data_IF_926916901643
#
_entry.id   IF_926916901643
#
_cell.length_a   1.000
_cell.length_b   1.000
_cell.length_c   1.000
_cell.angle_alpha   90.00
_cell.angle_beta   90.00
_cell.angle_gamma   90.00
#
_symmetry.space_group_name_H-M   'P 1'
#
loop_
_entity.id
_entity.type
_entity.pdbx_description
1 polymer ?
#
# COMPACT_ATOMS: atom_id res chain seq x y z
N UNK A 1 -23.42 30.85 6.53
CA UNK A 1 -21.98 31.08 6.76
C UNK A 1 -21.43 30.05 7.82
N UNK A 2 -21.37 28.45 7.06
CA UNK A 2 -20.99 27.48 8.58
C UNK A 2 -19.62 27.68 8.24
N UNK A 3 -19.18 27.94 9.60
CA UNK A 3 -17.89 27.62 10.24
C UNK A 3 -17.01 26.77 9.67
N UNK A 4 -16.38 26.57 8.90
CA UNK A 4 -15.53 24.88 9.18
C UNK A 4 -14.81 25.33 9.66
N UNK A 5 -14.62 23.84 10.19
CA UNK A 5 -13.30 23.19 11.29
C UNK A 5 -12.68 23.04 11.01
N UNK A 6 -11.06 23.19 11.87
CA UNK A 6 -10.23 22.50 11.32
C UNK A 6 -9.57 21.57 11.15
N UNK A 7 -11.00 20.58 11.58
CA UNK A 7 -10.69 18.94 11.19
C UNK A 7 -10.94 18.72 9.56
N UNK A 8 -11.90 19.54 8.86
CA UNK A 8 -12.06 19.37 7.43
C UNK A 8 -10.81 19.59 6.36
N UNK A 9 -9.70 20.22 6.93
CA UNK A 9 -8.67 20.67 6.53
C UNK A 9 -7.79 20.02 6.09
N UNK A 10 -7.45 18.67 6.88
CA UNK A 10 -7.06 17.64 7.50
C UNK A 10 -6.90 16.12 6.09
N UNK A 11 -8.35 16.83 6.01
CA UNK A 11 -8.96 15.28 5.19
C UNK A 11 -8.73 15.40 3.32
N UNK A 12 -7.99 16.28 2.85
CA UNK A 12 -7.57 16.11 1.37
C UNK A 12 -6.63 15.34 1.49
N UNK A 13 -5.75 14.70 2.04
CA UNK A 13 -4.61 14.43 1.46
C UNK A 13 -4.04 13.24 2.07
N UNK A 14 -5.60 12.17 1.39
CA UNK A 14 -5.88 10.94 1.41
C UNK A 14 -5.91 10.22 -0.01
N UNK A 15 -5.04 9.02 -0.18
CA UNK A 15 -5.04 8.26 -1.61
C UNK A 15 -5.35 6.92 -1.27
N UNK A 16 -6.36 6.67 -1.57
CA UNK A 16 -7.40 5.29 -1.46
C UNK A 16 -7.06 4.60 -2.65
N UNK A 17 -6.75 3.31 -2.39
CA UNK A 17 -6.85 2.52 -3.69
C UNK A 17 -7.50 0.71 -2.79
N UNK A 18 -8.86 0.83 -3.86
CA UNK A 18 -9.08 -0.40 -3.76
C UNK A 18 -8.77 -1.60 -4.97
N UNK A 19 -8.47 -2.64 -4.59
CA UNK A 19 -8.52 -3.76 -5.71
C UNK A 19 -9.44 -4.92 -5.35
N UNK A 20 -9.52 -5.25 -6.02
CA UNK A 20 -10.48 -6.97 -5.95
C UNK A 20 -9.49 -8.41 -6.61
N UNK A 21 -8.93 -9.00 -5.87
CA UNK A 21 -7.62 -10.27 -6.17
C UNK A 21 -9.09 -11.43 -5.99
N UNK A 22 -8.73 -12.15 -7.27
CA UNK A 22 -9.05 -13.56 -7.14
C UNK A 22 -7.90 -14.47 -6.19
N UNK A 23 -7.83 -14.35 -4.99
CA UNK A 23 -6.53 -14.92 -4.42
C UNK A 23 -7.23 -15.09 -3.02
N UNK A 24 -6.68 -16.04 -2.06
CA UNK A 24 -7.17 -16.51 -0.40
C UNK A 24 -6.57 -15.38 -0.11
N UNK A 25 -7.02 -14.74 0.96
CA UNK A 25 -6.42 -13.65 1.12
C UNK A 25 -4.93 -13.40 2.11
N UNK A 26 -4.38 -14.61 2.50
CA UNK A 26 -3.22 -15.34 3.23
C UNK A 26 -1.83 -15.19 2.08
N UNK A 27 -2.31 -15.38 0.79
CA UNK A 27 -1.74 -15.26 -0.54
C UNK A 27 -1.47 -13.38 -0.77
N UNK A 28 -2.57 -12.80 -0.31
CA UNK A 28 -2.48 -11.25 -0.62
C UNK A 28 -1.70 -10.25 0.38
N UNK A 29 -1.67 -11.24 1.37
CA UNK A 29 -1.25 -10.66 2.93
C UNK A 29 0.25 -10.64 2.81
N UNK A 30 1.24 -12.27 2.08
CA UNK A 30 2.16 -13.12 1.63
C UNK A 30 3.20 -11.80 0.78
N UNK A 31 1.78 -11.17 -0.37
CA UNK A 31 2.68 -9.98 -1.17
C UNK A 31 2.85 -9.03 -0.91
N UNK A 32 2.87 -8.68 0.52
CA UNK A 32 3.09 -7.01 1.09
C UNK A 32 4.00 -7.76 2.11
N UNK A 33 4.35 -8.70 2.58
CA UNK A 33 4.82 -9.16 3.60
C UNK A 33 6.19 -10.11 3.53
N UNK A 34 6.10 -10.82 2.52
CA UNK A 34 7.71 -11.05 2.16
C UNK A 34 8.53 -10.47 0.99
N UNK A 35 9.36 -9.65 1.46
CA UNK A 35 10.23 -9.59 0.35
C UNK A 35 10.98 -9.98 -0.73
N UNK A 36 10.83 -11.59 -1.09
CA UNK A 36 11.05 -12.37 -2.73
C UNK A 36 9.89 -11.39 -3.61
N UNK A 37 8.65 -11.47 -2.60
CA UNK A 37 7.40 -11.01 -3.23
C UNK A 37 7.12 -9.63 -4.09
N UNK A 38 7.57 -8.64 -2.37
CA UNK A 38 7.36 -7.31 -2.93
C UNK A 38 8.36 -7.00 -4.39
N UNK A 39 9.58 -7.47 -4.40
CA UNK A 39 10.72 -7.23 -5.73
C UNK A 39 9.85 -7.36 -7.31
N UNK A 40 8.78 -8.06 -6.52
CA UNK A 40 8.50 -8.85 -8.37
C UNK A 40 7.25 -7.68 -8.47
N UNK A 41 6.70 -7.30 -7.51
CA UNK A 41 5.23 -6.36 -7.23
C UNK A 41 5.35 -4.88 -7.09
N UNK A 42 5.88 -4.50 -6.30
CA UNK A 42 5.83 -3.22 -5.62
C UNK A 42 5.84 -1.68 -7.21
N UNK A 43 6.65 -2.46 -8.16
CA UNK A 43 6.62 -1.64 -8.62
C UNK A 43 6.57 -1.93 -10.25
N UNK A 44 6.62 -0.78 -11.12
CA UNK A 44 5.66 -0.97 -12.40
C UNK A 44 6.89 -2.57 -12.84
N UNK A 45 6.17 -3.03 -14.48
CA UNK A 45 6.83 -3.99 -14.77
C UNK A 45 8.29 -3.63 -15.26
N UNK A 46 8.42 -2.87 -15.73
CA UNK A 46 9.61 -1.72 -15.94
C UNK A 46 10.88 -1.71 -15.29
N UNK A 47 10.56 -1.37 -14.12
CA UNK A 47 11.35 -1.50 -12.94
C UNK A 47 12.28 -2.42 -11.91
N UNK A 48 12.87 -2.33 -12.05
CA UNK A 48 13.34 -3.16 -10.80
C UNK A 48 13.41 -2.67 -9.31
N UNK A 49 13.16 -3.33 -8.51
CA UNK A 49 12.60 -2.64 -6.87
C UNK A 49 13.87 -3.67 -6.10
N UNK A 50 15.07 -3.33 -5.87
CA UNK A 50 16.03 -4.17 -5.06
C UNK A 50 15.37 -3.67 -3.66
N UNK A 51 15.44 -4.89 -2.77
CA UNK A 51 14.70 -4.34 -1.48
C UNK A 51 16.59 -4.83 -0.76
N UNK A 52 16.84 -4.30 0.07
CA UNK A 52 17.98 -4.36 0.58
C UNK A 52 17.79 -4.65 2.47
N UNK A 53 16.90 -3.74 2.54
CA UNK A 53 16.22 -3.96 3.99
C UNK A 53 14.76 -4.43 4.21
N UNK A 54 14.13 -5.10 4.38
CA UNK A 54 12.44 -5.46 5.19
C UNK A 54 12.01 -5.57 6.16
N UNK A 55 11.33 -5.03 7.14
CA UNK A 55 10.68 -5.73 7.83
C UNK A 55 9.19 -5.36 8.34
N UNK A 56 8.52 -6.43 7.97
CA UNK A 56 6.71 -6.41 8.44
C UNK A 56 6.84 -5.92 10.08
N UNK A 57 5.97 -5.03 10.75
CA UNK A 57 5.41 -5.11 11.79
C UNK A 57 3.85 -5.26 11.99
N UNK A 58 3.79 -5.72 13.21
CA UNK A 58 2.17 -5.61 13.06
C UNK A 58 1.63 -4.14 13.83
#
# INVERSE_FOLDING_TARGET
MAASSVADEVASKEIVIERVFDAPRERVFDVFTQPEHLQKWWGPKMFSVPISEFEARP
#
